data_IF_567485073495
#
_entry.id   IF_567485073495
#
_cell.length_a   1.000
_cell.length_b   1.000
_cell.length_c   1.000
_cell.angle_alpha   90.00
_cell.angle_beta   90.00
_cell.angle_gamma   90.00
#
_symmetry.space_group_name_H-M   'P 1'
#
loop_
_entity.id
_entity.type
_entity.pdbx_description
1 polymer ?
#
# COMPACT_ATOMS: atom_id res chain seq x y z
N UNK A 1 29.87 1.42 25.65
CA UNK A 1 28.48 1.84 25.09
C UNK A 1 28.17 1.66 23.64
N UNK A 2 28.57 0.75 22.69
CA UNK A 2 28.05 0.04 21.70
C UNK A 2 26.67 1.03 21.02
N UNK A 3 26.86 1.84 20.04
CA UNK A 3 26.16 2.48 19.57
C UNK A 3 26.02 2.11 17.71
N UNK A 4 26.23 1.40 17.79
CA UNK A 4 26.52 0.55 16.35
C UNK A 4 25.85 -0.85 16.06
N UNK A 5 24.97 -1.20 16.53
CA UNK A 5 24.33 -2.62 16.34
C UNK A 5 22.72 -2.42 15.30
N UNK A 6 22.18 -1.25 15.19
CA UNK A 6 21.05 -1.40 13.73
C UNK A 6 22.17 -1.17 12.26
N UNK A 7 21.99 -2.35 11.88
CA UNK A 7 23.00 -2.04 10.28
C UNK A 7 21.68 -1.39 9.52
N UNK A 8 21.86 -0.63 8.39
CA UNK A 8 20.65 -0.22 7.57
C UNK A 8 19.81 -0.64 7.41
N UNK A 9 18.45 -0.69 7.88
CA UNK A 9 17.28 -1.29 7.21
C UNK A 9 17.47 -1.20 6.34
N UNK A 10 17.32 -2.36 5.05
CA UNK A 10 16.95 -2.09 3.36
C UNK A 10 15.88 -0.64 3.10
N UNK A 11 16.34 -0.04 2.48
CA UNK A 11 14.96 1.65 2.21
C UNK A 11 14.29 1.06 1.84
N UNK A 12 13.69 -0.28 1.27
CA UNK A 12 12.53 -0.84 1.81
C UNK A 12 12.33 -1.65 1.85
N UNK A 13 11.65 -2.46 2.54
CA UNK A 13 11.24 -4.45 2.19
C UNK A 13 10.59 -4.85 1.09
N UNK A 14 11.09 -5.68 0.88
CA UNK A 14 10.14 -6.41 -0.66
C UNK A 14 9.07 -7.18 -0.44
N UNK A 15 8.16 -6.76 -0.93
CA UNK A 15 6.22 -6.88 -1.29
C UNK A 15 6.42 -8.15 -0.89
N UNK A 16 5.60 -8.90 0.56
CA UNK A 16 5.47 -10.38 0.19
C UNK A 16 4.05 -10.57 -0.08
N UNK A 17 3.19 -11.73 0.22
CA UNK A 17 2.23 -12.32 -0.39
C UNK A 17 0.97 -10.93 0.03
N UNK A 18 1.01 -10.94 1.49
CA UNK A 18 -0.29 -9.62 2.47
C UNK A 18 0.11 -8.71 0.98
N UNK A 19 1.09 -7.83 1.39
CA UNK A 19 1.47 -6.45 0.19
C UNK A 19 0.65 -6.33 -1.06
N UNK A 20 0.91 -7.82 -1.64
CA UNK A 20 0.35 -7.82 -3.42
C UNK A 20 -1.18 -8.09 -2.82
N UNK A 21 -1.49 -8.67 -2.31
CA UNK A 21 -3.13 -9.25 -1.60
C UNK A 21 -3.57 -7.36 -1.43
N UNK A 22 -3.33 -6.75 -0.71
CA UNK A 22 -3.57 -5.70 -0.29
C UNK A 22 -3.79 -4.70 -1.54
N UNK A 23 -2.57 -4.43 -2.35
CA UNK A 23 -2.73 -3.98 -3.58
C UNK A 23 -3.26 -4.31 -4.79
N UNK A 24 -3.71 -5.36 -4.48
CA UNK A 24 -4.29 -5.92 -5.78
C UNK A 24 -6.31 -5.39 -5.36
N UNK A 25 -6.41 -5.49 -4.14
CA UNK A 25 -7.86 -4.72 -3.35
C UNK A 25 -8.20 -3.38 -3.70
N UNK A 26 -7.02 -3.19 -3.21
CA UNK A 26 -6.55 -1.18 -3.45
C UNK A 26 -6.87 -0.79 -5.27
N UNK A 27 -6.46 -1.65 -6.04
CA UNK A 27 -6.58 -1.61 -7.67
C UNK A 27 -7.97 -2.08 -8.28
N UNK A 28 -8.62 -3.08 -7.68
CA UNK A 28 -9.65 -3.66 -8.27
C UNK A 28 -10.61 -1.99 -7.56
N UNK A 29 -10.70 -1.86 -6.38
CA UNK A 29 -11.74 -0.60 -5.65
C UNK A 29 -11.17 0.86 -6.69
N UNK A 30 -9.89 0.98 -6.83
CA UNK A 30 -9.26 2.57 -7.54
C UNK A 30 -10.46 2.27 -8.69
N UNK A 31 -10.11 1.11 -9.75
CA UNK A 31 -11.02 0.98 -10.77
C UNK A 31 -12.37 1.01 -11.04
N UNK A 32 -12.86 0.51 -9.69
CA UNK A 32 -14.32 0.51 -9.77
C UNK A 32 -14.82 2.24 -9.36
N UNK A 33 -13.60 2.80 -8.86
CA UNK A 33 -14.23 4.40 -8.48
C UNK A 33 -14.00 5.47 -9.67
N UNK A 34 -14.17 6.63 -9.66
CA UNK A 34 -14.18 7.32 -10.66
C UNK A 34 -12.78 8.12 -10.16
N UNK A 35 -12.33 7.77 -9.29
CA UNK A 35 -10.38 8.24 -8.37
C UNK A 35 -9.41 8.13 -9.95
N UNK A 36 -8.61 9.02 -9.62
CA UNK A 36 -7.35 8.61 -10.32
C UNK A 36 -6.23 8.41 -9.28
N UNK A 37 -4.90 7.59 -9.62
CA UNK A 37 -3.53 7.59 -8.95
C UNK A 37 -3.12 8.97 -8.69
N UNK A 38 -3.40 9.91 -9.48
CA UNK A 38 -2.78 10.83 -9.11
C UNK A 38 -3.33 11.37 -7.72
N UNK A 39 -4.57 11.61 -7.76
CA UNK A 39 -5.22 11.58 -6.61
C UNK A 39 -5.37 10.83 -5.10
N UNK A 40 -5.13 9.63 -5.74
CA UNK A 40 -4.52 8.70 -4.42
C UNK A 40 -3.38 8.84 -4.18
N UNK A 41 -2.49 9.41 -4.98
CA UNK A 41 -0.84 9.86 -4.55
C UNK A 41 -1.03 11.12 -3.86
N UNK A 42 -1.39 12.32 -4.33
CA UNK A 42 -1.61 13.61 -3.09
C UNK A 42 -2.02 13.15 -2.11
N UNK A 43 -3.35 11.96 -2.03
CA UNK A 43 -3.42 11.78 -0.61
C UNK A 43 -2.45 11.19 0.00
N UNK A 44 -2.09 10.35 -0.48
CA UNK A 44 -0.87 9.32 0.38
C UNK A 44 -0.03 10.20 0.61
N UNK A 45 0.71 11.18 -0.26
CA UNK A 45 1.54 12.00 0.18
C UNK A 45 2.71 11.53 -1.11
N UNK A 46 2.58 10.56 -2.30
CA UNK A 46 3.33 9.79 -3.42
C UNK A 46 3.50 10.54 -4.83
N UNK A 47 4.02 10.64 -5.36
CA UNK A 47 3.84 10.73 -6.72
C UNK A 47 3.16 10.09 -7.80
N UNK A 48 2.41 10.20 -8.63
CA UNK A 48 1.33 9.18 -9.07
C UNK A 48 2.14 7.55 -9.87
N UNK A 49 3.79 8.12 -10.21
CA UNK A 49 4.59 6.49 -10.68
C UNK A 49 4.65 5.84 -9.30
N UNK A 50 5.43 6.40 -8.13
CA UNK A 50 5.08 5.48 -7.28
C UNK A 50 3.58 5.00 -6.24
N UNK A 51 2.49 5.88 -6.94
CA UNK A 51 1.01 5.03 -6.68
C UNK A 51 0.69 3.76 -7.48
N UNK A 52 1.35 4.02 -8.83
CA UNK A 52 1.45 3.21 -9.78
C UNK A 52 2.07 2.13 -9.33
N UNK A 53 3.09 1.74 -8.41
CA UNK A 53 3.98 0.86 -8.07
C UNK A 53 3.59 0.13 -7.03
N UNK A 54 3.04 1.16 -6.04
CA UNK A 54 2.13 0.02 -4.92
C UNK A 54 1.09 -0.30 -5.47
N UNK A 55 -0.07 0.44 -6.08
CA UNK A 55 -0.93 -0.49 -6.82
C UNK A 55 -0.63 -1.78 -7.38
N UNK A 56 0.55 -1.72 -8.16
CA UNK A 56 1.20 -3.10 -8.42
C UNK A 56 1.59 -4.24 -7.52
N UNK A 57 1.74 -3.40 -6.52
CA UNK A 57 2.35 -4.62 -5.39
C UNK A 57 4.34 -4.99 -5.98
N UNK A 58 4.60 -3.89 -6.59
CA UNK A 58 6.15 -3.43 -6.59
C UNK A 58 6.56 -3.07 -5.52
N UNK A 59 5.90 -2.02 -4.22
CA UNK A 59 6.20 -1.58 -3.40
C UNK A 59 5.48 -1.24 -2.03
N UNK A 60 6.07 -1.62 -1.28
CA UNK A 60 5.16 -1.59 0.31
C UNK A 60 4.51 -0.12 0.28
N UNK A 61 3.21 -0.45 1.06
CA UNK A 61 2.76 0.88 1.50
C UNK A 61 3.22 0.86 3.01
N UNK A 62 3.31 2.17 3.77
CA UNK A 62 3.06 2.15 4.89
C UNK A 62 1.94 2.37 5.52
N UNK A 63 1.70 2.39 6.98
CA UNK A 63 0.43 2.13 7.44
C UNK A 63 -0.48 3.90 6.71
N UNK A 64 -0.13 5.02 7.46
CA UNK A 64 -0.80 6.22 6.88
C UNK A 64 -1.12 5.85 5.65
N UNK A 65 -0.33 5.65 4.59
CA UNK A 65 -0.43 5.29 2.61
C UNK A 65 -1.49 4.49 2.89
N UNK A 66 -1.54 3.29 2.96
CA UNK A 66 -2.61 2.47 3.54
C UNK A 66 -4.52 3.09 4.27
N UNK A 67 -3.82 3.93 5.27
CA UNK A 67 -5.15 4.36 5.74
C UNK A 67 -5.68 5.90 4.51
N UNK A 68 -4.71 6.90 4.10
CA UNK A 68 -5.11 7.77 3.03
C UNK A 68 -5.72 6.56 1.80
N UNK A 69 -4.83 6.29 1.02
CA UNK A 69 -5.66 5.47 -0.03
C UNK A 69 -7.38 4.51 0.90
N UNK A 70 -7.13 4.28 1.75
CA UNK A 70 -8.24 3.28 1.83
C UNK A 70 -9.41 4.22 1.96
N UNK A 71 -9.14 5.40 2.50
CA UNK A 71 -10.09 6.33 3.25
C UNK A 71 -10.95 7.04 1.73
N UNK A 72 -10.03 7.31 0.72
CA UNK A 72 -10.52 7.85 -0.30
C UNK A 72 -11.29 7.04 -1.04
N UNK A 73 -11.04 5.95 -1.09
CA UNK A 73 -11.62 4.58 -1.57
C UNK A 73 -13.34 4.28 -0.94
N UNK A 74 -13.46 4.49 0.21
CA UNK A 74 -14.71 4.22 1.51
C UNK A 74 -14.41 2.94 1.89
N UNK A 75 -12.80 2.29 1.92
CA UNK A 75 -12.20 1.40 2.50
C UNK A 75 -11.99 1.20 4.16
N UNK A 76 -12.20 0.05 4.26
CA UNK A 76 -11.26 -0.15 6.34
C UNK A 76 -10.23 -0.75 5.82
N UNK A 77 -8.91 -0.08 6.11
CA UNK A 77 -7.73 -0.46 6.79
C UNK A 77 -8.16 -2.42 6.91
N UNK A 78 -8.45 -2.54 8.08
CA UNK A 78 -8.92 -3.95 8.49
C UNK A 78 -9.16 -4.32 7.78
N UNK A 79 -9.90 -4.34 6.87
CA UNK A 79 -11.18 -5.35 6.42
C UNK A 79 -10.17 -5.53 5.01
N UNK A 80 -9.83 -4.85 4.32
CA UNK A 80 -8.52 -5.15 3.43
C UNK A 80 -7.39 -6.09 3.46
N UNK A 81 -6.79 -5.89 5.05
CA UNK A 81 -6.20 -6.58 5.52
C UNK A 81 -6.42 -7.88 5.69
N UNK A 82 -7.51 -8.31 6.30
CA UNK A 82 -8.25 -9.42 6.93
C UNK A 82 -8.18 -9.84 5.30
N UNK A 83 -9.17 -9.62 4.27
CA UNK A 83 -9.40 -9.49 2.95
C UNK A 83 -8.16 -10.17 2.50
N UNK A 84 -7.37 -9.47 2.31
CA UNK A 84 -5.38 -10.38 1.42
C UNK A 84 -5.28 -11.46 2.24
N UNK A 85 -5.32 -11.34 3.79
CA UNK A 85 -4.81 -12.97 4.65
C UNK A 85 -5.91 -14.24 3.83
N UNK A 86 -7.17 -13.67 3.97
CA UNK A 86 -7.97 -15.14 3.83
C UNK A 86 -8.15 -15.57 2.58
N UNK A 87 -7.87 -14.78 1.40
CA UNK A 87 -7.87 -15.13 -0.14
C UNK A 87 -6.79 -15.61 -0.44
N UNK A 88 -6.11 -16.24 0.40
CA UNK A 88 -4.45 -17.15 0.03
C UNK A 88 -3.69 -17.13 -0.97
N UNK A 89 -3.54 -15.95 -1.87
CA UNK A 89 -2.39 -15.93 -2.97
C UNK A 89 -1.29 -16.17 -2.88
#
# INVERSE_FOLDING_TARGET
MDSDRFGAVPSQPRPGRLTRGVARILYEEYRANSVTQTALGDAAGVSQSQMSKLLRGDRTLNLDQLEAVCFMLGLSPGEVITAAEVSGF
#
